data_IF_820594544005
#
_entry.id   IF_820594544005
#
_cell.length_a   1.000
_cell.length_b   1.000
_cell.length_c   1.000
_cell.angle_alpha   90.00
_cell.angle_beta   90.00
_cell.angle_gamma   90.00
#
_symmetry.space_group_name_H-M   'P 1'
#
loop_
_entity.id
_entity.type
_entity.pdbx_description
1 polymer ?
#
# COMPACT_ATOMS: atom_id res chain seq x y z
N UNK A 1 27.18 -8.50 -62.39
CA UNK A 1 26.94 -8.04 -61.07
C UNK A 1 26.85 -8.56 -59.63
N UNK A 2 27.76 -8.26 -58.61
CA UNK A 2 27.44 -8.41 -57.64
C UNK A 2 26.60 -7.77 -57.03
N UNK A 3 25.32 -7.85 -56.37
CA UNK A 3 24.83 -7.36 -54.79
C UNK A 3 24.94 -7.27 -53.61
N UNK A 4 24.85 -6.31 -52.95
CA UNK A 4 25.85 -6.58 -52.12
C UNK A 4 24.41 -6.58 -50.66
N UNK A 5 24.02 -7.86 -50.10
CA UNK A 5 22.86 -7.89 -49.20
C UNK A 5 23.29 -7.39 -48.10
N UNK A 6 22.97 -5.82 -47.70
CA UNK A 6 23.05 -4.93 -46.38
C UNK A 6 21.70 -6.07 -45.75
N UNK A 7 22.42 -6.51 -44.01
CA UNK A 7 21.53 -6.87 -43.18
C UNK A 7 21.72 -5.82 -42.33
N UNK A 8 20.72 -5.31 -41.49
CA UNK A 8 20.36 -3.71 -40.56
C UNK A 8 19.89 -4.59 -39.46
N UNK A 9 20.23 -4.61 -38.52
CA UNK A 9 19.70 -5.18 -37.22
C UNK A 9 19.51 -4.37 -36.14
N UNK A 10 18.23 -4.20 -35.59
CA UNK A 10 17.60 -3.27 -34.84
C UNK A 10 17.64 -4.00 -33.68
N UNK A 11 18.33 -3.23 -32.42
CA UNK A 11 18.17 -3.58 -31.24
C UNK A 11 17.64 -2.39 -30.93
N UNK A 12 15.93 -3.00 -30.65
CA UNK A 12 14.71 -2.38 -29.31
C UNK A 12 15.25 -2.73 -28.25
N UNK A 13 15.46 -1.64 -26.99
CA UNK A 13 15.88 -1.99 -25.84
C UNK A 13 14.07 -2.18 -25.50
N UNK A 14 13.58 -2.88 -25.12
CA UNK A 14 12.81 -3.16 -23.90
C UNK A 14 13.13 -2.53 -22.75
N UNK A 15 12.91 -1.68 -22.94
CA UNK A 15 12.89 -0.63 -21.20
C UNK A 15 11.44 -1.21 -20.91
N UNK A 16 11.74 -2.15 -19.86
CA UNK A 16 10.83 -2.26 -18.84
C UNK A 16 10.52 -1.56 -17.96
N UNK A 17 9.97 -0.61 -17.81
CA UNK A 17 9.05 0.25 -16.75
C UNK A 17 8.60 -0.44 -15.57
N UNK A 18 9.58 -1.15 -14.94
CA UNK A 18 9.32 -1.18 -13.50
C UNK A 18 9.48 -0.34 -12.13
N UNK A 19 7.81 0.26 -11.90
CA UNK A 19 8.14 1.02 -10.81
C UNK A 19 8.67 0.33 -9.54
N UNK A 20 9.80 0.94 -8.57
CA UNK A 20 10.41 0.13 -7.22
C UNK A 20 9.13 0.22 -6.58
N UNK A 21 8.99 -1.02 -5.68
CA UNK A 21 8.30 -1.08 -4.27
C UNK A 21 8.63 -0.46 -3.31
N UNK A 22 8.23 1.24 -2.91
CA UNK A 22 8.67 1.82 -2.21
C UNK A 22 7.92 2.01 -0.78
N UNK A 23 7.48 1.40 -0.75
CA UNK A 23 6.75 0.59 0.72
C UNK A 23 5.69 -0.82 0.54
N UNK A 24 5.73 -1.25 1.71
CA UNK A 24 5.40 -2.41 1.82
C UNK A 24 4.96 -2.80 3.46
N UNK A 25 4.01 -3.07 4.09
CA UNK A 25 3.74 -3.33 4.88
C UNK A 25 2.67 -4.78 5.56
N UNK A 26 3.15 -4.88 6.26
CA UNK A 26 2.52 -6.29 7.19
C UNK A 26 1.98 -6.22 7.98
N UNK A 27 1.16 -6.18 8.07
CA UNK A 27 0.53 -5.87 10.14
C UNK A 27 1.12 -7.43 10.81
N UNK A 28 1.83 -7.17 12.03
CA UNK A 28 2.25 -8.01 13.11
C UNK A 28 2.32 -6.95 14.09
N UNK A 29 1.44 -6.53 14.49
CA UNK A 29 0.30 -5.80 15.59
C UNK A 29 1.05 -4.18 15.96
N UNK A 30 1.91 -3.96 14.95
CA UNK A 30 2.46 -2.72 14.69
C UNK A 30 2.04 -1.91 13.03
N UNK A 31 2.15 -0.81 13.21
CA UNK A 31 2.24 -0.06 11.40
C UNK A 31 3.39 -0.21 11.26
N UNK A 32 4.56 -1.32 11.59
CA UNK A 32 6.07 -1.08 11.00
C UNK A 32 6.28 -1.75 9.38
N UNK A 33 6.77 -1.06 9.22
CA UNK A 33 7.33 -1.61 7.36
C UNK A 33 7.92 -2.52 6.77
N UNK A 34 7.78 -3.12 6.51
CA UNK A 34 8.80 -4.36 6.15
C UNK A 34 9.94 -4.07 4.98
N UNK A 35 9.10 -2.58 3.59
CA UNK A 35 9.79 -1.97 3.32
C UNK A 35 9.37 -0.42 3.38
N UNK A 36 10.29 0.53 3.47
CA UNK A 36 10.19 1.71 3.49
C UNK A 36 9.66 2.58 4.51
N UNK A 37 8.90 3.60 5.39
CA UNK A 37 8.73 4.50 6.20
C UNK A 37 7.96 3.65 6.51
N UNK A 38 7.74 3.41 8.11
CA UNK A 38 6.79 3.06 8.99
C UNK A 38 5.61 3.87 8.64
N UNK A 39 3.76 2.95 8.38
CA UNK A 39 3.09 4.01 8.79
C UNK A 39 2.74 4.78 9.96
N UNK A 40 2.07 5.55 9.68
CA UNK A 40 2.06 6.70 10.88
C UNK A 40 0.61 6.70 11.21
N UNK A 41 0.10 6.56 12.22
CA UNK A 41 -1.52 7.67 13.02
C UNK A 41 -1.47 9.02 12.69
N UNK A 42 -2.67 8.97 12.05
CA UNK A 42 -2.75 10.57 11.16
C UNK A 42 -2.70 11.65 12.31
N UNK A 43 -3.45 11.01 13.41
CA UNK A 43 -3.54 11.84 14.36
C UNK A 43 -3.38 10.89 15.55
N UNK A 44 -4.98 10.19 15.75
CA UNK A 44 -4.75 9.11 17.24
C UNK A 44 -5.20 8.00 16.31
N UNK A 45 -4.32 7.20 17.56
CA UNK A 45 -5.19 5.71 17.06
C UNK A 45 -6.56 5.29 17.44
N UNK A 46 -7.62 5.54 18.60
CA UNK A 46 -8.27 5.95 18.75
C UNK A 46 -8.89 3.99 19.41
N UNK A 47 -9.76 3.36 18.63
CA UNK A 47 -10.18 2.11 18.83
C UNK A 47 -9.53 1.49 17.94
N UNK A 48 -8.80 1.84 17.12
CA UNK A 48 -8.13 0.88 16.37
C UNK A 48 -7.77 0.07 17.43
N UNK A 49 -7.14 -1.36 16.42
CA UNK A 49 -6.42 -2.29 17.32
C UNK A 49 -6.59 -3.56 16.30
N UNK A 50 -4.78 -4.22 16.61
CA UNK A 50 -4.65 -4.99 16.07
C UNK A 50 -4.93 -6.72 16.82
N UNK A 51 -5.06 -7.39 15.54
CA UNK A 51 -5.48 -8.74 16.25
C UNK A 51 -5.47 -9.77 14.92
N UNK A 52 -5.72 -10.75 15.08
CA UNK A 52 -5.94 -12.05 13.73
C UNK A 52 -7.50 -12.20 13.71
N UNK A 53 -7.31 -12.27 12.36
CA UNK A 53 -8.68 -12.74 11.84
C UNK A 53 -9.69 -13.86 12.41
N UNK A 54 -9.00 -14.51 13.50
CA UNK A 54 -9.58 -15.45 14.13
C UNK A 54 -10.20 -14.52 15.10
N UNK A 55 -9.06 -13.63 15.96
CA UNK A 55 -9.50 -13.02 17.47
C UNK A 55 -10.82 -12.10 16.95
N UNK A 56 -10.56 -11.58 15.51
CA UNK A 56 -11.88 -10.93 15.36
C UNK A 56 -13.20 -11.42 14.69
N UNK A 57 -12.97 -12.94 14.68
CA UNK A 57 -14.15 -13.98 14.05
C UNK A 57 -14.27 -13.22 12.70
N UNK A 58 -13.32 -12.87 12.21
CA UNK A 58 -13.59 -12.96 10.37
C UNK A 58 -13.27 -13.92 9.76
N UNK A 59 -13.50 -14.23 8.48
CA UNK A 59 -13.17 -15.55 7.38
C UNK A 59 -11.33 -15.03 7.66
N UNK A 60 -10.46 -16.17 7.91
CA UNK A 60 -9.27 -15.91 7.25
C UNK A 60 -8.75 -15.86 5.95
N UNK A 61 -7.23 -15.37 5.69
CA UNK A 61 -7.05 -15.10 4.10
C UNK A 61 -6.63 -16.31 3.52
N UNK A 62 -7.51 -16.89 2.57
CA UNK A 62 -7.37 -17.83 2.15
C UNK A 62 -7.51 -19.31 3.08
N UNK A 63 -8.23 -19.43 3.99
CA UNK A 63 -8.92 -20.28 5.23
C UNK A 63 -7.67 -20.30 6.03
N UNK A 64 -6.57 -19.63 6.08
CA UNK A 64 -5.37 -18.63 7.06
C UNK A 64 -5.41 -18.02 8.37
N UNK A 65 -5.62 -18.24 9.39
CA UNK A 65 -5.59 -16.61 10.24
C UNK A 65 -4.20 -15.89 9.92
N UNK A 66 -4.90 -14.54 9.94
CA UNK A 66 -3.80 -13.25 9.10
C UNK A 66 -4.08 -12.84 10.54
N UNK A 67 -2.73 -11.77 10.25
CA UNK A 67 -2.80 -10.78 11.12
C UNK A 67 -3.35 -9.55 10.61
N UNK A 68 -4.59 -8.88 11.19
CA UNK A 68 -5.01 -7.81 11.05
C UNK A 68 -4.83 -6.39 11.66
N UNK A 69 -5.50 -5.43 10.98
CA UNK A 69 -5.81 -3.96 12.27
C UNK A 69 -7.90 -3.91 12.13
N UNK A 70 -8.32 -3.79 12.80
CA UNK A 70 -9.32 -3.41 12.73
C UNK A 70 -9.59 -1.62 13.41
N UNK A 71 -10.13 -0.95 12.28
CA UNK A 71 -10.39 -0.03 13.03
C UNK A 71 -11.88 0.56 13.06
N UNK A 72 -12.86 1.40 13.46
CA UNK A 72 -14.23 2.17 13.26
C UNK A 72 -13.97 3.11 11.97
N UNK A 73 -15.00 3.82 11.69
CA UNK A 73 -14.85 4.60 10.06
C UNK A 73 -14.52 6.30 11.25
N UNK A 74 -13.50 6.83 10.07
CA UNK A 74 -12.90 8.07 10.74
C UNK A 74 -13.93 9.38 10.49
N UNK A 75 -15.12 8.97 11.01
CA UNK A 75 -15.98 10.56 10.91
C UNK A 75 -15.55 11.39 12.19
N UNK A 76 -16.61 12.96 12.41
CA UNK A 76 -16.50 13.65 13.10
C UNK A 76 -16.59 13.50 14.35
N UNK A 77 -16.82 11.60 14.74
CA UNK A 77 -17.30 11.91 16.24
C UNK A 77 -16.23 10.66 16.74
N UNK A 78 -14.96 10.16 15.41
CA UNK A 78 -14.39 9.19 15.75
C UNK A 78 -13.16 9.56 16.47
N UNK A 79 -12.60 8.92 17.80
CA UNK A 79 -11.07 9.10 17.93
C UNK A 79 -10.04 8.47 17.13
N UNK A 80 -10.38 7.79 16.27
CA UNK A 80 -9.78 7.07 15.29
C UNK A 80 -9.49 7.93 13.98
N UNK A 81 -8.17 8.45 13.56
CA UNK A 81 -8.09 9.89 12.41
C UNK A 81 -7.91 9.18 10.99
N UNK A 82 -7.58 8.09 11.48
CA UNK A 82 -6.64 7.29 9.71
C UNK A 82 -5.73 7.18 10.00
N UNK A 83 -4.80 6.62 8.56
CA UNK A 83 -3.84 6.02 8.64
C UNK A 83 -2.70 6.86 7.79
N UNK A 84 -1.29 7.30 7.74
CA UNK A 84 -0.98 7.84 7.27
C UNK A 84 0.39 7.15 6.40
N UNK A 85 0.84 8.06 5.08
CA UNK A 85 1.47 7.29 4.38
C UNK A 85 2.77 8.17 3.50
N UNK A 86 4.11 7.55 4.23
CA UNK A 86 4.92 8.74 3.76
C UNK A 86 5.56 7.75 2.49
N UNK A 87 5.44 8.79 1.02
CA UNK A 87 6.01 8.23 0.05
C UNK A 87 7.04 8.95 -0.57
N UNK A 88 7.72 9.44 0.64
CA UNK A 88 9.07 10.48 0.20
C UNK A 88 8.81 11.79 0.88
N UNK A 89 10.19 12.52 0.12
CA UNK A 89 10.46 13.71 0.61
C UNK A 89 9.79 14.95 0.37
N UNK A 90 9.01 15.81 1.38
CA UNK A 90 8.18 16.42 1.27
C UNK A 90 7.75 17.08 -0.03
N UNK A 91 6.50 17.56 0.18
CA UNK A 91 5.80 18.49 -1.05
C UNK A 91 7.14 19.06 -1.63
N UNK A 92 7.44 19.47 -2.36
CA UNK A 92 8.56 20.35 -3.74
C UNK A 92 7.27 21.04 -4.38
N UNK A 93 7.01 22.18 -4.23
CA UNK A 93 5.67 22.92 -4.90
C UNK A 93 6.41 23.00 -6.40
N UNK A 94 7.11 22.96 -7.15
CA UNK A 94 7.65 23.17 -8.02
C UNK A 94 7.77 21.59 -8.84
N UNK A 95 7.54 20.46 -8.24
CA UNK A 95 8.14 19.26 -9.34
C UNK A 95 6.48 18.52 -9.13
N UNK A 96 5.71 18.72 -10.29
CA UNK A 96 4.63 18.12 -10.32
C UNK A 96 4.68 16.95 -10.16
N UNK A 97 5.57 15.48 -10.97
CA UNK A 97 6.00 14.43 -10.76
C UNK A 97 5.86 13.50 -9.41
N UNK A 98 5.74 14.39 -8.17
CA UNK A 98 5.35 13.56 -6.61
C UNK A 98 4.54 12.88 -6.81
N UNK A 99 3.19 12.90 -7.43
CA UNK A 99 2.01 12.42 -7.21
C UNK A 99 1.85 11.41 -7.88
N UNK A 100 2.66 10.53 -8.54
CA UNK A 100 2.74 9.46 -9.33
C UNK A 100 2.83 8.30 -8.57
N UNK A 101 1.83 7.54 -7.46
CA UNK A 101 2.01 6.55 -6.83
C UNK A 101 0.60 5.46 -6.86
N UNK A 102 0.47 4.25 -6.96
CA UNK A 102 -0.60 3.57 -6.66
C UNK A 102 -0.30 3.11 -5.27
N UNK A 103 -0.83 2.89 -4.59
CA UNK A 103 -1.70 1.81 -3.15
C UNK A 103 -2.15 1.09 -3.26
N UNK A 104 -2.05 -0.38 -3.26
CA UNK A 104 -2.69 -1.68 -3.26
C UNK A 104 -3.20 -1.48 -1.96
N UNK A 105 -4.34 -2.37 -1.45
CA UNK A 105 -4.83 -2.73 0.46
C UNK A 105 -5.69 -3.28 0.47
N UNK A 106 -5.86 -4.23 0.82
CA UNK A 106 -6.70 -5.44 1.11
C UNK A 106 -7.72 -4.91 2.81
N UNK A 107 -8.52 -4.34 1.98
CA UNK A 107 -9.98 -4.29 3.00
C UNK A 107 -10.85 -4.86 3.36
N UNK A 108 -10.99 -5.52 4.18
CA UNK A 108 -12.36 -6.40 4.78
C UNK A 108 -13.58 -5.10 5.09
N UNK A 109 -14.63 -5.05 4.28
CA UNK A 109 -15.90 -4.46 5.14
C UNK A 109 -17.29 -5.52 5.27
N UNK A 110 -17.26 -6.00 6.30
CA UNK A 110 -18.17 -7.06 6.95
C UNK A 110 -19.90 -6.08 7.20
N UNK A 111 -20.58 -6.56 7.32
CA UNK A 111 -22.05 -6.09 7.66
C UNK A 111 -21.82 -5.11 8.71
N UNK A 112 -21.30 -5.29 9.96
CA UNK A 112 -21.58 -4.97 11.24
C UNK A 112 -20.38 -3.66 11.32
N UNK A 113 -19.87 -3.33 9.77
CA UNK A 113 -18.60 -1.89 9.62
C UNK A 113 -19.93 -0.87 8.95
N UNK A 114 -21.44 -1.22 8.80
CA UNK A 114 -22.44 -0.45 8.79
C UNK A 114 -23.38 0.22 10.01
N UNK A 115 -23.35 -0.16 11.09
CA UNK A 115 -23.89 0.47 12.31
C UNK A 115 -22.95 1.13 13.13
#
# INVERSE_FOLDING_TARGET
MKIPLTFAFLIIPCFSCSAEITGYWNFNGSLKATIGENLEWAWEQGDATFGTTETFEIPGIQGNSANVLKFPDSDEFSDFSGIEVWIGDGLDEDNWLFNEYSIIVDILYPETSST
#
